data_IF_264978082324
#
_entry.id   IF_264978082324
#
_cell.length_a   1.000
_cell.length_b   1.000
_cell.length_c   1.000
_cell.angle_alpha   90.00
_cell.angle_beta   90.00
_cell.angle_gamma   90.00
#
_symmetry.space_group_name_H-M   'P 1'
#
loop_
_entity.id
_entity.type
_entity.pdbx_description
1 polymer ?
#
# COMPACT_ATOMS: atom_id res chain seq x y z
N UNK A 1 9.65 -11.03 14.05
CA UNK A 1 8.46 -11.06 13.58
C UNK A 1 7.39 -9.89 14.18
N UNK A 2 6.94 -8.91 13.46
CA UNK A 2 5.99 -7.99 14.12
C UNK A 2 4.57 -8.16 13.55
N UNK A 3 3.47 -8.85 14.57
CA UNK A 3 2.33 -9.37 14.30
C UNK A 3 1.24 -8.08 13.74
N UNK A 4 0.89 -8.26 12.74
CA UNK A 4 -0.19 -7.18 12.13
C UNK A 4 -1.41 -7.99 11.70
N UNK A 5 -2.66 -7.86 11.57
CA UNK A 5 -3.59 -7.77 11.13
C UNK A 5 -4.40 -6.88 9.82
N UNK A 6 -3.79 -7.03 9.01
CA UNK A 6 -4.01 -5.16 8.27
C UNK A 6 -5.28 -5.64 7.61
N UNK A 7 -6.29 -4.62 7.58
CA UNK A 7 -7.43 -4.25 7.03
C UNK A 7 -7.52 -4.48 5.45
N UNK A 8 -8.43 -5.61 5.11
CA UNK A 8 -8.22 -5.29 3.72
C UNK A 8 -9.34 -4.31 2.69
N UNK A 9 -8.83 -3.88 1.30
CA UNK A 9 -10.00 -2.65 1.38
C UNK A 9 -11.19 -3.76 0.76
N UNK A 10 -12.64 -3.27 0.66
CA UNK A 10 -13.94 -3.14 0.70
C UNK A 10 -13.58 -4.28 -1.10
N UNK A 11 -14.58 -5.01 -0.92
CA UNK A 11 -14.93 -5.55 -2.46
C UNK A 11 -15.35 -4.36 -3.32
N UNK A 12 -15.07 -4.17 -4.64
CA UNK A 12 -15.40 -3.20 -5.43
C UNK A 12 -15.20 -1.93 -5.23
N UNK A 13 -14.57 -1.24 -3.86
CA UNK A 13 -14.21 0.13 -3.61
C UNK A 13 -13.28 0.55 -4.24
N UNK A 14 -12.47 0.02 -5.42
CA UNK A 14 -11.41 0.71 -5.87
C UNK A 14 -10.51 1.61 -4.92
N UNK A 15 -10.56 1.19 -4.16
CA UNK A 15 -9.88 2.32 -3.25
C UNK A 15 -8.61 1.14 -2.12
N UNK A 16 -7.24 2.06 -2.34
CA UNK A 16 -6.25 0.91 -1.34
C UNK A 16 -6.19 1.50 -0.13
N UNK A 17 -5.60 0.38 0.91
CA UNK A 17 -5.55 0.70 2.08
C UNK A 17 -4.03 0.34 2.65
N UNK A 18 -3.97 1.31 3.45
CA UNK A 18 -2.56 1.33 3.63
C UNK A 18 -2.42 1.29 5.43
N UNK A 19 -1.64 0.14 5.52
CA UNK A 19 -1.35 -0.66 7.51
C UNK A 19 0.26 0.10 7.55
N UNK A 20 0.81 0.72 8.54
CA UNK A 20 2.25 0.32 9.23
C UNK A 20 2.17 -0.31 10.29
N UNK A 21 3.12 -1.55 10.12
CA UNK A 21 3.16 -2.59 11.04
C UNK A 21 3.90 -1.93 12.33
N UNK A 22 3.78 -1.72 14.00
CA UNK A 22 4.32 -1.28 14.67
C UNK A 22 4.69 -2.95 15.68
N UNK A 23 5.96 -2.48 16.93
CA UNK A 23 6.03 -3.75 16.93
C UNK A 23 7.39 -4.45 16.51
N UNK A 24 7.76 -4.07 15.11
CA UNK A 24 8.75 -4.52 14.29
C UNK A 24 10.16 -4.33 14.68
N UNK A 25 10.76 -5.12 14.11
CA UNK A 25 12.29 -5.34 14.84
C UNK A 25 13.21 -3.60 14.31
N UNK A 26 13.46 -3.15 15.63
CA UNK A 26 14.37 -1.76 15.35
C UNK A 26 15.12 -1.87 13.85
N UNK A 27 14.99 -0.65 13.37
CA UNK A 27 15.81 -0.85 11.66
C UNK A 27 15.18 -1.77 10.71
N UNK A 28 13.97 -2.30 11.17
CA UNK A 28 13.11 -2.94 9.99
C UNK A 28 12.16 -2.04 9.76
N UNK A 29 11.14 -1.47 9.74
CA UNK A 29 10.04 -0.94 9.21
C UNK A 29 9.29 -1.84 8.26
N UNK A 30 8.23 -2.12 8.52
CA UNK A 30 7.29 -2.55 7.74
C UNK A 30 5.73 -2.11 7.54
N UNK A 31 5.33 -1.57 6.64
CA UNK A 31 4.12 -1.18 5.66
C UNK A 31 3.54 -2.52 4.80
N UNK A 32 2.06 -2.12 5.26
CA UNK A 32 1.58 -3.37 3.93
C UNK A 32 0.52 -2.50 3.07
N UNK A 33 0.60 -2.02 1.81
CA UNK A 33 -0.38 -1.74 0.90
C UNK A 33 -1.50 -3.03 0.32
N UNK A 34 -2.73 -3.02 0.52
CA UNK A 34 -3.78 -3.54 -0.19
C UNK A 34 -5.05 -2.72 -1.26
N UNK A 35 -5.35 -3.34 -2.02
CA UNK A 35 -5.99 -3.10 -3.46
C UNK A 35 -6.93 -4.15 -3.62
N UNK A 36 -7.93 -3.28 -3.81
CA UNK A 36 -9.43 -4.39 -3.96
C UNK A 36 -9.52 -5.14 -6.08
N UNK A 37 -8.14 -5.01 -6.39
CA UNK A 37 -8.52 -5.60 -7.63
C UNK A 37 -6.92 -6.70 -7.68
N UNK A 38 -7.15 -6.78 -9.32
CA UNK A 38 -6.27 -8.07 -9.56
C UNK A 38 -5.13 -8.03 -9.65
N UNK A 39 -4.11 -8.63 -10.26
CA UNK A 39 -2.52 -8.28 -10.24
C UNK A 39 -2.38 -7.42 -11.48
N UNK A 40 -1.68 -6.25 -10.82
CA UNK A 40 -1.49 -4.88 -12.56
C UNK A 40 -0.36 -4.33 -11.96
N UNK A 41 -0.05 -3.89 -12.34
CA UNK A 41 1.33 -3.18 -12.54
C UNK A 41 1.03 -2.08 -11.74
N UNK A 42 0.29 -1.25 -12.36
CA UNK A 42 0.06 -0.01 -11.79
C UNK A 42 -1.36 0.79 -11.44
N UNK A 43 -2.07 0.14 -9.88
CA UNK A 43 -3.36 0.53 -9.42
C UNK A 43 -4.16 2.01 -9.69
N UNK A 44 -4.82 2.28 -10.37
CA UNK A 44 -4.84 3.96 -9.71
C UNK A 44 -6.51 3.97 -8.72
N UNK A 45 -6.74 4.46 -7.89
CA UNK A 45 -7.62 4.45 -6.75
C UNK A 45 -9.13 5.02 -7.91
N UNK A 46 -10.32 4.69 -7.43
CA UNK A 46 -11.83 5.05 -8.32
C UNK A 46 -11.99 4.08 -9.56
N UNK A 47 -11.18 3.53 -9.98
CA UNK A 47 -10.92 3.22 -11.21
C UNK A 47 -10.21 1.40 -11.27
N UNK A 48 -10.89 0.13 -12.04
CA UNK A 48 -9.78 -0.86 -12.23
C UNK A 48 -8.72 -0.70 -13.37
N UNK A 49 -8.49 0.37 -14.07
CA UNK A 49 -7.57 0.42 -15.21
C UNK A 49 -6.26 0.98 -14.30
N UNK A 50 -5.49 0.69 -15.27
CA UNK A 50 -3.92 1.32 -14.66
C UNK A 50 -3.11 2.03 -15.20
N UNK A 51 -2.09 3.00 -14.71
CA UNK A 51 -1.46 3.94 -15.01
C UNK A 51 -0.35 3.98 -14.44
N UNK A 52 1.26 3.77 -15.11
CA UNK A 52 2.50 4.09 -14.63
C UNK A 52 2.97 5.34 -14.01
N UNK A 53 1.98 6.73 -14.72
CA UNK A 53 2.10 7.88 -14.30
C UNK A 53 1.28 8.54 -13.12
N UNK A 54 -0.23 7.49 -12.85
CA UNK A 54 -1.11 8.21 -12.28
C UNK A 54 -1.26 6.92 -10.54
N UNK A 55 -0.86 6.13 -10.72
CA UNK A 55 -0.49 5.19 -9.36
C UNK A 55 -0.26 5.59 -8.77
N UNK A 56 -0.98 5.08 -7.19
CA UNK A 56 -1.08 5.05 -5.98
C UNK A 56 0.19 4.96 -5.41
N UNK A 57 0.93 4.06 -5.49
CA UNK A 57 1.95 3.07 -5.29
C UNK A 57 3.18 4.17 -5.56
N UNK A 58 3.30 4.81 -6.48
CA UNK A 58 4.32 5.63 -6.22
C UNK A 58 4.35 6.60 -5.12
N UNK A 59 3.01 7.46 -5.20
CA UNK A 59 3.17 7.98 -3.75
C UNK A 59 3.61 7.34 -2.17
N UNK A 60 3.24 6.19 -2.31
CA UNK A 60 3.38 5.30 -0.86
C UNK A 60 4.79 4.64 -0.94
N UNK A 61 5.38 4.77 -1.80
CA UNK A 61 6.82 4.13 -1.88
C UNK A 61 7.54 5.24 -1.53
N UNK A 62 7.46 6.67 -1.82
CA UNK A 62 8.00 7.34 -1.77
C UNK A 62 7.78 7.96 -0.46
N UNK A 63 6.31 8.52 0.17
CA UNK A 63 6.54 8.22 1.92
C UNK A 63 6.97 7.20 2.50
N UNK A 64 7.32 5.64 2.13
CA UNK A 64 8.07 4.77 3.05
C UNK A 64 9.28 5.55 2.74
N UNK A 65 9.46 5.69 1.96
CA UNK A 65 11.52 5.94 1.82
C UNK A 65 12.18 7.45 2.34
N UNK A 66 10.80 8.57 2.60
CA UNK A 66 11.21 9.53 2.60
C UNK A 66 11.00 8.98 3.96
N UNK A 67 10.83 8.68 5.62
CA UNK A 67 11.27 8.80 6.44
C UNK A 67 12.27 8.45 7.13
N UNK A 68 13.39 7.70 6.17
CA UNK A 68 14.86 7.38 6.45
C UNK A 68 15.63 8.54 6.52
N UNK A 69 15.35 9.70 5.78
CA UNK A 69 15.74 11.08 5.69
C UNK A 69 16.02 12.16 6.82
#
# INVERSE_FOLDING_TARGET
>A
MCPADPPEPAAGSRAHVTTVYSGCRAGYPVQWAAFDNGHLPGPVDGTYAESGVTTWTKGEIWRFFAQFS
#
